data_IF_028567192230
#
_entry.id   IF_028567192230
#
_cell.length_a   1.000
_cell.length_b   1.000
_cell.length_c   1.000
_cell.angle_alpha   90.00
_cell.angle_beta   90.00
_cell.angle_gamma   90.00
#
_symmetry.space_group_name_H-M   'P 1'
#
loop_
_entity.id
_entity.type
_entity.pdbx_description
1 polymer ?
#
# COMPACT_ATOMS: atom_id res chain seq x y z
N UNK A 1 -5.67 14.09 -20.51
CA UNK A 1 -4.30 12.74 -20.03
C UNK A 1 -4.05 13.24 -18.72
N UNK A 2 -4.08 12.38 -18.27
CA UNK A 2 -3.47 12.94 -16.45
C UNK A 2 -1.91 12.93 -16.94
N UNK A 3 -1.58 14.41 -16.36
CA UNK A 3 0.17 14.36 -16.39
C UNK A 3 0.88 14.27 -15.01
N UNK A 4 1.63 13.23 -14.90
CA UNK A 4 2.37 13.32 -13.06
C UNK A 4 3.65 13.03 -13.88
N UNK A 5 4.09 14.19 -14.91
CA UNK A 5 5.73 14.04 -15.30
C UNK A 5 5.94 14.35 -14.07
N UNK A 6 7.70 14.09 -13.82
CA UNK A 6 8.49 14.10 -12.45
C UNK A 6 7.83 14.00 -10.86
N UNK A 7 6.45 13.49 -10.95
CA UNK A 7 5.86 13.33 -9.79
C UNK A 7 6.79 12.05 -9.37
N UNK A 8 7.21 12.11 -7.84
CA UNK A 8 7.66 10.85 -7.62
C UNK A 8 6.45 9.88 -6.37
N UNK A 9 6.70 8.99 -6.83
CA UNK A 9 5.81 8.10 -6.07
C UNK A 9 6.49 6.76 -5.30
N UNK A 10 6.31 6.68 -4.35
CA UNK A 10 6.37 4.94 -4.22
C UNK A 10 4.89 4.21 -3.91
N UNK A 11 5.34 2.64 -4.51
CA UNK A 11 3.70 1.89 -4.82
C UNK A 11 5.05 0.76 -3.71
N UNK A 12 4.07 0.32 -2.75
CA UNK A 12 3.65 -1.05 -1.75
C UNK A 12 3.51 -1.87 -2.62
N UNK A 13 3.72 -3.09 -2.61
CA UNK A 13 2.80 -4.47 -3.25
C UNK A 13 2.84 -4.67 -4.52
N UNK A 14 3.71 -3.90 -5.09
CA UNK A 14 4.08 -3.17 -6.72
C UNK A 14 3.62 -4.53 -7.41
N UNK A 15 4.20 -5.95 -7.24
CA UNK A 15 4.39 -6.80 -7.81
C UNK A 15 2.65 -7.70 -7.82
N UNK A 16 1.86 -7.39 -7.27
CA UNK A 16 0.50 -7.61 -6.84
C UNK A 16 0.02 -7.36 -8.66
N UNK A 17 -1.32 -8.18 -8.83
CA UNK A 17 -2.10 -7.48 -9.91
C UNK A 17 -2.77 -5.98 -9.50
N UNK A 18 -3.36 -5.96 -8.61
CA UNK A 18 -3.61 -4.31 -8.06
C UNK A 18 -2.02 -3.36 -8.72
N UNK A 19 -1.02 -3.70 -7.89
CA UNK A 19 0.12 -2.96 -7.71
C UNK A 19 0.98 -2.29 -9.38
N UNK A 20 0.72 -3.79 -10.00
CA UNK A 20 1.37 -3.83 -11.23
C UNK A 20 0.18 -2.91 -12.27
N UNK A 21 -0.33 -2.72 -12.41
CA UNK A 21 -1.56 -1.97 -12.99
C UNK A 21 -1.72 -0.72 -12.28
N UNK A 22 -1.04 -0.27 -11.60
CA UNK A 22 -1.23 0.99 -10.96
C UNK A 22 0.27 2.00 -11.65
N UNK A 23 1.38 0.82 -11.32
CA UNK A 23 2.83 1.10 -11.98
C UNK A 23 2.73 1.19 -13.52
N UNK A 24 2.08 0.33 -13.56
CA UNK A 24 1.98 0.84 -15.49
C UNK A 24 0.81 1.85 -15.71
N UNK A 25 -0.02 2.40 -14.98
CA UNK A 25 -1.27 3.45 -14.98
C UNK A 25 0.02 4.97 -15.36
N UNK A 26 0.60 4.61 -13.95
CA UNK A 26 1.80 5.97 -13.90
C UNK A 26 2.44 6.32 -14.15
N UNK A 27 3.39 5.38 -14.96
CA UNK A 27 4.39 5.16 -15.55
C UNK A 27 3.71 5.51 -17.13
N UNK A 28 2.81 5.36 -17.18
CA UNK A 28 2.27 6.22 -18.85
C UNK A 28 2.47 7.69 -18.08
N UNK A 29 1.55 7.70 -17.54
CA UNK A 29 1.23 9.42 -16.85
C UNK A 29 2.74 9.68 -16.71
N UNK A 30 3.59 9.42 -16.54
CA UNK A 30 5.06 9.98 -16.69
C UNK A 30 5.61 10.04 -15.37
N UNK A 31 5.16 9.43 -14.29
CA UNK A 31 5.67 9.51 -12.90
C UNK A 31 7.05 8.81 -12.73
N UNK A 32 8.03 9.43 -11.20
CA UNK A 32 8.70 8.33 -11.04
C UNK A 32 8.61 7.64 -10.28
N UNK A 33 8.86 6.42 -10.22
CA UNK A 33 8.52 5.68 -9.70
C UNK A 33 8.91 4.56 -8.63
N UNK A 34 9.46 4.58 -7.59
CA UNK A 34 9.87 3.50 -7.16
C UNK A 34 8.77 2.02 -6.65
N UNK A 35 8.82 1.18 -7.24
CA UNK A 35 8.31 -0.20 -6.72
C UNK A 35 8.75 -0.60 -5.77
N UNK A 36 8.15 -1.44 -4.80
CA UNK A 36 8.75 -2.29 -3.61
C UNK A 36 7.80 -2.99 -3.53
N UNK A 37 8.54 -4.53 -3.00
CA UNK A 37 7.87 -5.76 -2.72
C UNK A 37 8.79 -6.64 -2.04
N UNK A 38 8.25 -7.76 -2.37
CA UNK A 38 9.05 -8.80 -1.45
C UNK A 38 10.02 -9.77 -3.04
N UNK A 39 9.25 -9.99 -3.58
CA UNK A 39 9.72 -10.86 -4.88
C UNK A 39 10.80 -10.35 -5.86
N UNK A 40 11.88 -10.13 -5.86
CA UNK A 40 12.86 -9.53 -6.41
C UNK A 40 12.77 -9.68 -7.59
N UNK A 41 12.58 -10.56 -8.52
CA UNK A 41 12.65 -11.32 -9.86
C UNK A 41 10.96 -10.58 -10.86
N UNK A 42 10.06 -10.37 -9.77
CA UNK A 42 9.21 -9.35 -10.29
C UNK A 42 8.90 -7.96 -10.44
N UNK A 43 9.80 -7.56 -9.43
CA UNK A 43 10.36 -6.15 -9.50
C UNK A 43 11.25 -5.92 -10.42
N UNK A 44 12.25 -6.73 -11.09
CA UNK A 44 13.21 -6.77 -11.98
C UNK A 44 12.03 -6.38 -13.73
N UNK A 45 11.30 -7.60 -13.77
CA UNK A 45 10.33 -7.58 -14.80
C UNK A 45 9.76 -6.18 -14.42
N UNK A 46 8.53 -5.34 -13.64
CA UNK A 46 8.47 -4.51 -13.48
C UNK A 46 9.73 -3.33 -13.87
N UNK A 47 10.61 -3.07 -13.74
CA UNK A 47 12.00 -2.32 -14.73
C UNK A 47 11.81 -2.18 -15.71
N UNK A 48 11.99 -3.27 -16.25
CA UNK A 48 12.12 -3.59 -17.47
C UNK A 48 11.09 -2.94 -18.06
N UNK A 49 10.03 -3.24 -17.99
CA UNK A 49 8.56 -3.22 -18.95
C UNK A 49 8.12 -1.49 -18.62
N UNK A 50 8.30 -0.63 -17.78
CA UNK A 50 7.57 0.47 -17.19
C UNK A 50 8.86 1.56 -17.22
N UNK A 51 9.01 2.54 -18.07
CA UNK A 51 9.78 3.59 -17.83
C UNK A 51 10.16 4.39 -16.87
N UNK A 52 10.92 4.86 -16.07
CA UNK A 52 10.68 5.61 -15.07
C UNK A 52 10.53 5.10 -13.72
N UNK A 53 10.62 3.92 -14.03
CA UNK A 53 10.31 2.76 -12.64
C UNK A 53 11.75 1.98 -12.44
N UNK A 54 11.63 2.27 -11.11
CA UNK A 54 13.06 1.99 -9.74
C UNK A 54 12.41 1.16 -8.89
N UNK A 55 13.00 0.40 -9.08
CA UNK A 55 12.93 -0.79 -7.68
C UNK A 55 13.82 -0.29 -6.39
N UNK A 56 12.99 -1.33 -5.53
CA UNK A 56 13.59 -1.51 -4.08
C UNK A 56 12.78 -3.17 -3.26
N UNK A 57 13.36 -3.74 -3.46
CA UNK A 57 12.97 -4.61 -2.49
C UNK A 57 12.78 -4.74 -0.37
N UNK A 58 11.73 -4.33 -0.46
CA UNK A 58 11.13 -4.74 0.71
C UNK A 58 10.04 -4.85 1.21
N UNK A 59 10.41 -5.80 2.75
CA UNK A 59 9.51 -6.59 3.19
C UNK A 59 8.67 -5.95 4.11
N UNK A 60 7.60 -5.27 4.52
CA UNK A 60 6.52 -3.77 5.00
C UNK A 60 6.41 -4.86 6.47
N UNK A 61 6.53 -6.60 6.63
CA UNK A 61 6.22 -6.53 7.77
C UNK A 61 7.89 -6.20 8.76
N UNK A 62 8.41 -5.87 8.14
CA UNK A 62 9.59 -5.52 8.92
C UNK A 62 9.33 -3.64 9.56
N UNK A 63 8.71 -3.92 10.74
CA UNK A 63 8.02 -2.44 11.33
C UNK A 63 9.29 -1.69 11.42
N UNK A 64 10.26 -2.15 12.38
CA UNK A 64 11.39 -1.36 13.00
C UNK A 64 12.24 -0.98 11.56
N UNK A 65 12.58 -1.07 10.25
CA UNK A 65 13.01 -0.95 9.15
C UNK A 65 12.44 -0.17 8.54
N UNK A 66 11.12 0.27 8.91
CA UNK A 66 10.19 1.10 7.22
C UNK A 66 10.71 2.63 7.37
N UNK A 67 11.31 3.11 8.50
CA UNK A 67 12.02 4.49 8.70
C UNK A 67 13.33 4.78 7.43
N UNK A 68 14.20 3.53 7.48
CA UNK A 68 15.18 3.55 6.96
C UNK A 68 14.67 3.24 4.85
N UNK A 69 13.82 2.14 5.15
CA UNK A 69 12.82 2.18 3.82
C UNK A 69 13.18 3.56 3.01
N UNK A 70 11.92 4.10 4.31
CA UNK A 70 11.74 5.05 3.30
C UNK A 70 12.50 6.34 3.02
N UNK A 71 13.77 6.49 4.15
CA UNK A 71 14.44 7.61 4.01
C UNK A 71 15.62 6.92 2.36
N UNK A 72 15.90 5.24 2.34
CA UNK A 72 16.67 4.89 0.94
C UNK A 72 15.65 5.24 -0.07
N UNK A 73 14.39 4.91 -0.18
CA UNK A 73 13.67 5.53 -1.24
C UNK A 73 13.33 6.47 -1.78
N UNK A 74 13.36 7.20 -0.71
CA UNK A 74 13.71 8.95 -1.11
C UNK A 74 14.33 9.94 -1.88
N UNK A 75 15.58 8.78 -1.06
CA UNK A 75 17.30 9.19 -2.02
C UNK A 75 17.90 8.83 -3.44
N UNK A 76 16.66 7.48 -3.45
CA UNK A 76 16.71 6.96 -4.72
C UNK A 76 16.00 7.83 -6.32
N UNK A 77 14.80 7.71 -5.35
CA UNK A 77 13.98 9.01 -6.30
C UNK A 77 14.34 10.25 -6.52
N UNK A 78 15.70 10.73 -6.16
CA UNK A 78 16.37 11.65 -6.20
C UNK A 78 15.70 13.30 -5.24
N UNK A 79 15.48 12.63 -4.19
CA UNK A 79 14.61 13.49 -3.03
C UNK A 79 13.67 13.87 -3.31
N UNK A 80 12.55 14.27 -1.90
CA UNK A 80 11.25 14.07 -2.02
C UNK A 80 10.43 13.28 -2.17
N UNK A 81 9.01 13.36 -1.69
CA UNK A 81 8.49 11.99 -2.22
C UNK A 81 6.75 13.29 -2.33
N UNK A 82 6.58 12.68 -3.48
CA UNK A 82 4.74 13.95 -3.81
C UNK A 82 3.51 12.55 -3.31
N UNK A 83 3.92 11.32 -3.29
CA UNK A 83 2.91 10.32 -3.33
C UNK A 83 3.10 8.67 -2.67
N UNK A 84 2.52 8.50 -1.97
CA UNK A 84 2.88 7.25 -1.29
C UNK A 84 1.55 6.06 -1.90
N UNK A 85 1.59 5.25 -2.11
CA UNK A 85 0.57 4.51 -2.44
C UNK A 85 0.46 2.88 -1.67
N UNK A 86 0.52 3.13 -0.60
CA UNK A 86 0.11 1.70 0.18
C UNK A 86 -0.86 0.37 -0.22
N UNK A 87 -0.48 -0.21 -1.02
CA UNK A 87 -0.94 -1.53 -1.69
C UNK A 87 -0.67 -2.85 -1.16
N UNK A 88 0.45 -3.14 -0.57
CA UNK A 88 0.74 -3.99 0.14
C UNK A 88 -0.34 -4.67 1.32
N UNK A 89 -0.59 -6.05 1.24
CA UNK A 89 -1.39 -6.20 2.14
C UNK A 89 -1.44 -7.59 1.70
N UNK A 90 -2.05 -8.63 3.08
CA UNK A 90 -2.26 -10.13 3.11
C UNK A 90 -3.76 -10.32 3.59
N UNK A 91 -4.04 -11.47 3.04
CA UNK A 91 -5.21 -12.38 3.51
C UNK A 91 -4.01 -13.46 4.88
N UNK A 92 -5.30 -14.07 5.28
CA UNK A 92 -5.47 -15.01 6.15
C UNK A 92 -6.47 -15.59 6.64
N UNK A 93 -6.95 -16.17 6.10
CA UNK A 93 -8.36 -16.21 6.27
C UNK A 93 -9.03 -17.83 6.97
N UNK A 94 -9.70 -17.88 8.28
CA UNK A 94 -10.15 -18.53 9.57
C UNK A 94 -11.58 -18.19 9.92
N UNK A 95 -12.16 -18.91 10.19
CA UNK A 95 -13.07 -19.24 10.73
C UNK A 95 -13.17 -18.54 12.36
N UNK A 96 -14.01 -17.20 12.71
CA UNK A 96 -13.33 -16.20 14.00
C UNK A 96 -13.07 -17.62 15.30
N UNK A 97 -13.80 -18.55 15.57
CA UNK A 97 -13.62 -19.44 16.63
C UNK A 97 -12.51 -20.65 16.49
N UNK A 98 -11.72 -20.70 14.95
CA UNK A 98 -10.50 -21.02 14.91
C UNK A 98 -9.42 -20.55 14.37
N UNK A 99 -9.59 -19.18 14.73
CA UNK A 99 -8.82 -18.12 14.28
C UNK A 99 -8.02 -18.32 15.52
N UNK A 100 -6.25 -18.14 15.25
CA UNK A 100 -5.16 -17.89 16.38
C UNK A 100 -4.89 -16.65 16.29
N UNK A 101 -4.37 -16.63 17.32
CA UNK A 101 -3.58 -15.19 17.78
C UNK A 101 -2.62 -14.66 16.68
N UNK A 102 -1.84 -15.56 16.57
CA UNK A 102 -0.85 -15.12 15.04
C UNK A 102 -1.46 -15.29 14.19
N UNK A 103 -2.40 -15.60 13.48
CA UNK A 103 -3.21 -15.38 12.08
C UNK A 103 -3.65 -13.93 12.81
N UNK A 104 -4.43 -13.45 13.52
CA UNK A 104 -4.96 -12.93 13.94
C UNK A 104 -3.93 -11.52 13.37
N UNK A 105 -2.45 -11.37 14.22
CA UNK A 105 -1.62 -10.47 14.64
C UNK A 105 -1.24 -10.10 13.55
N UNK A 106 -0.32 -11.27 12.46
CA UNK A 106 -0.08 -10.88 11.34
C UNK A 106 -0.63 -10.22 10.04
N UNK A 107 -1.97 -10.53 10.34
CA UNK A 107 -2.79 -9.58 9.18
C UNK A 107 -3.02 -8.34 9.55
N UNK A 108 -3.20 -8.00 11.10
CA UNK A 108 -3.10 -6.92 11.68
C UNK A 108 -1.93 -5.82 11.28
N UNK A 109 -0.62 -6.48 11.93
CA UNK A 109 0.78 -6.07 11.82
C UNK A 109 1.24 -5.23 10.10
N UNK A 110 1.16 -6.08 9.01
CA UNK A 110 1.36 -5.80 8.33
C UNK A 110 -0.04 -5.23 7.31
N UNK A 111 -0.85 -5.19 7.38
CA UNK A 111 -1.93 -4.60 6.87
C UNK A 111 -1.92 -3.23 7.38
N UNK A 112 -2.27 -3.01 8.70
CA UNK A 112 -2.21 -1.97 9.67
C UNK A 112 -1.52 -1.13 9.69
N UNK A 113 -0.89 -1.77 10.89
CA UNK A 113 0.64 -1.05 11.60
C UNK A 113 1.53 -0.68 10.59
N UNK A 114 1.64 -1.58 9.63
CA UNK A 114 2.96 -1.14 8.52
C UNK A 114 2.48 -0.32 7.47
N UNK A 115 0.91 0.17 7.62
CA UNK A 115 0.28 1.22 6.71
C UNK A 115 0.48 2.25 7.79
N UNK A 116 0.39 2.39 9.00
CA UNK A 116 0.55 3.09 10.01
C UNK A 116 2.21 4.05 9.38
N UNK A 117 3.06 3.24 9.65
CA UNK A 117 4.15 3.36 9.81
C UNK A 117 4.63 3.94 8.65
N UNK A 118 4.52 3.98 7.34
CA UNK A 118 4.92 4.00 6.23
C UNK A 118 4.07 5.29 5.77
N UNK A 119 2.84 5.93 6.58
CA UNK A 119 2.09 6.89 5.98
C UNK A 119 2.93 8.24 7.23
N UNK A 120 3.32 7.45 8.12
CA UNK A 120 4.06 8.24 9.25
C UNK A 120 5.59 8.87 8.68
N UNK A 121 6.26 8.17 8.36
CA UNK A 121 7.91 8.36 8.32
C UNK A 121 7.43 9.00 6.60
N UNK A 122 6.73 8.44 5.99
CA UNK A 122 6.05 9.36 4.44
C UNK A 122 5.74 11.29 4.93
N UNK A 123 4.69 11.40 5.81
CA UNK A 123 4.25 12.41 5.74
C UNK A 123 5.67 13.23 6.37
N UNK A 124 6.74 13.06 6.91
CA UNK A 124 7.73 13.33 7.78
C UNK A 124 8.58 13.79 6.27
N UNK A 125 8.88 13.14 5.61
CA UNK A 125 8.93 14.23 4.05
C UNK A 125 8.52 14.37 3.57
N UNK A 126 7.25 14.74 3.10
CA UNK A 126 6.33 15.52 2.66
C UNK A 126 5.96 16.76 3.50
N UNK A 127 6.11 16.88 4.66
CA UNK A 127 5.96 17.95 5.34
C UNK A 127 7.22 19.14 5.11
N UNK A 128 8.26 18.48 4.97
CA UNK A 128 9.43 19.69 4.23
C UNK A 128 9.06 20.21 2.93
N UNK A 129 8.29 19.86 1.84
CA UNK A 129 7.91 20.15 1.06
C UNK A 129 6.72 21.16 1.28
N UNK A 130 5.83 21.21 2.10
CA UNK A 130 4.36 21.39 2.20
C UNK A 130 3.36 21.11 1.37
N UNK A 131 3.64 19.55 0.82
CA UNK A 131 2.91 19.11 -0.19
C UNK A 131 3.19 17.40 -0.44
N UNK A 132 1.94 16.55 -0.18
CA UNK A 132 1.66 15.26 -0.44
C UNK A 132 0.70 14.74 -0.67
N UNK A 133 0.66 13.33 -1.24
CA UNK A 133 -0.77 12.10 -1.28
C UNK A 133 -0.51 11.49 -0.65
N UNK A 134 -1.21 10.78 0.14
CA UNK A 134 -1.25 9.24 0.72
C UNK A 134 -2.55 8.54 0.01
N UNK A 135 -2.22 7.67 -0.43
CA UNK A 135 -3.36 6.68 -0.74
C UNK A 135 -3.45 4.81 -0.76
N UNK A 136 -4.77 5.11 0.31
CA UNK A 136 -4.95 3.64 0.99
C UNK A 136 -5.56 3.05 0.11
N UNK A 137 -4.92 1.57 -0.18
CA UNK A 137 -5.79 0.90 -0.95
C UNK A 137 -6.30 -0.34 0.22
N UNK A 138 -7.56 0.11 0.41
CA UNK A 138 -8.70 -0.82 1.79
C UNK A 138 -9.19 -2.42 0.72
N UNK A 139 -10.33 -1.91 1.13
CA UNK A 139 -11.31 -3.17 0.62
C UNK A 139 -12.79 -2.89 0.75
N UNK A 140 -13.60 -3.36 0.15
CA UNK A 140 -15.22 -3.20 0.20
C UNK A 140 -15.17 -3.64 1.65
N UNK A 141 -14.60 -5.27 1.77
CA UNK A 141 -15.20 -6.08 3.21
C UNK A 141 -14.41 -4.85 4.31
N UNK A 142 -14.38 -4.11 4.32
CA UNK A 142 -13.50 -3.50 5.48
C UNK A 142 -14.80 -2.60 6.19
N UNK A 143 -16.23 -2.20 5.12
CA UNK A 143 -17.37 -1.89 5.51
C UNK A 143 -18.53 -2.91 5.58
N UNK A 144 -18.35 -3.99 4.90
CA UNK A 144 -19.47 -5.06 5.02
C UNK A 144 -19.32 -5.91 5.47
N UNK A 145 -17.77 -6.69 6.21
CA UNK A 145 -17.29 -7.87 6.64
C UNK A 145 -17.16 -8.81 5.55
N UNK A 146 -17.00 -9.93 5.80
CA UNK A 146 -16.91 -11.22 4.89
C UNK A 146 -16.62 -12.83 5.63
N UNK A 147 -16.98 -13.59 5.42
CA UNK A 147 -16.95 -14.81 6.40
C UNK A 147 -15.77 -15.47 6.17
N UNK A 148 -14.85 -15.87 7.80
CA UNK A 148 -13.46 -16.01 7.89
C UNK A 148 -12.73 -14.65 7.60
N UNK A 149 -12.82 -13.42 7.57
CA UNK A 149 -11.89 -12.36 7.60
C UNK A 149 -12.01 -11.43 8.51
N UNK A 150 -12.45 -11.96 9.75
CA UNK A 150 -12.31 -10.90 10.78
C UNK A 150 -11.14 -9.91 10.90
N UNK A 151 -9.94 -10.56 10.87
CA UNK A 151 -8.74 -9.94 10.52
C UNK A 151 -8.15 -9.00 9.82
N UNK A 152 -8.98 -9.33 8.71
CA UNK A 152 -8.67 -8.46 7.41
C UNK A 152 -9.57 -7.85 7.37
N UNK A 153 -10.87 -7.81 7.78
CA UNK A 153 -11.90 -6.66 7.48
C UNK A 153 -11.49 -5.88 8.56
N UNK A 154 -10.75 -6.61 10.00
CA UNK A 154 -10.42 -5.17 10.92
C UNK A 154 -9.52 -4.62 10.42
N UNK A 155 -8.70 -4.73 9.89
CA UNK A 155 -7.23 -4.39 9.19
C UNK A 155 -7.79 -3.39 8.13
N UNK A 156 -8.77 -3.75 7.42
CA UNK A 156 -9.06 -2.53 6.46
C UNK A 156 -10.24 -1.46 6.80
N UNK A 157 -10.84 -1.73 7.91
CA UNK A 157 -11.60 -0.46 8.33
C UNK A 157 -10.91 0.46 9.47
N UNK A 158 -9.54 -0.06 9.75
CA UNK A 158 -9.06 0.48 10.85
C UNK A 158 -8.12 1.26 9.72
N UNK A 159 -7.73 1.12 8.70
CA UNK A 159 -6.97 1.82 7.60
C UNK A 159 -7.80 3.23 7.38
N UNK A 160 -9.09 2.94 7.01
CA UNK A 160 -10.19 3.99 6.74
C UNK A 160 -10.36 4.82 8.00
N UNK A 161 -10.21 4.67 9.46
CA UNK A 161 -10.39 5.36 10.26
C UNK A 161 -9.07 5.70 11.06
N UNK A 162 -8.26 5.34 10.49
CA UNK A 162 -6.50 5.69 10.72
C UNK A 162 -6.64 6.85 9.82
N UNK A 163 -6.59 7.01 8.54
CA UNK A 163 -6.59 8.01 7.24
C UNK A 163 -7.64 9.16 7.22
N UNK A 164 -8.90 8.97 7.92
CA UNK A 164 -9.21 10.17 8.46
C UNK A 164 -8.94 11.12 9.33
N UNK A 165 -8.39 10.53 10.49
CA UNK A 165 -7.54 10.88 11.85
C UNK A 165 -5.96 11.73 11.44
N UNK A 166 -5.30 11.36 10.04
CA UNK A 166 -4.58 11.65 9.41
C UNK A 166 -4.46 12.64 8.31
N UNK A 167 -5.60 12.44 7.81
CA UNK A 167 -6.53 13.48 6.98
C UNK A 167 -6.73 14.75 7.82
N UNK A 168 -7.52 15.13 9.04
CA UNK A 168 -7.46 15.70 9.40
C UNK A 168 -6.45 16.91 9.86
N UNK A 169 -5.31 16.08 10.64
CA UNK A 169 -3.93 16.17 11.36
C UNK A 169 -3.18 17.34 10.62
N UNK A 170 -2.97 16.61 8.91
CA UNK A 170 -2.15 17.38 8.17
C UNK A 170 -2.67 18.14 6.64
N UNK A 171 -3.93 18.18 6.60
CA UNK A 171 -4.76 19.04 5.65
C UNK A 171 -4.48 20.44 5.63
N UNK A 172 -3.87 21.05 6.67
CA UNK A 172 -3.43 22.63 6.79
C UNK A 172 -1.66 22.60 6.30
N UNK A 173 -1.47 21.60 6.22
CA UNK A 173 -0.06 20.85 5.70
C UNK A 173 -0.03 20.90 3.93
N UNK A 174 -1.06 20.76 3.16
CA UNK A 174 -1.78 20.43 1.87
C UNK A 174 -0.76 18.98 1.86
N UNK A 175 -1.36 18.18 2.68
CA UNK A 175 -1.16 16.83 2.72
C UNK A 175 -2.38 15.82 2.60
N UNK A 176 -3.07 15.34 1.28
CA UNK A 176 -3.90 14.78 1.55
C UNK A 176 -3.83 12.92 1.41
N UNK A 177 -4.89 12.65 2.57
CA UNK A 177 -5.08 11.07 2.74
C UNK A 177 -6.38 10.52 2.78
N UNK A 178 -5.91 9.53 1.63
CA UNK A 178 -7.08 9.14 1.45
C UNK A 178 -7.19 7.50 1.04
N UNK A 179 -8.25 7.11 0.62
CA UNK A 179 -8.43 5.22 0.51
C UNK A 179 -9.22 5.17 -0.71
N UNK A 180 -9.21 3.76 -1.03
CA UNK A 180 -9.50 3.12 -2.65
C UNK A 180 -9.93 1.79 -1.93
N UNK A 181 -11.73 1.81 -1.74
CA UNK A 181 -12.18 0.41 -1.57
C UNK A 181 -12.56 -0.34 -2.74
N UNK A 182 -11.37 -0.99 -3.06
CA UNK A 182 -11.90 -2.28 -4.55
C UNK A 182 -12.44 -2.89 -3.83
N UNK A 183 -13.58 -3.51 -4.91
CA UNK A 183 -14.57 -4.77 -4.78
C UNK A 183 -13.47 -5.86 -4.87
N UNK A 184 -14.20 -7.13 -5.29
CA UNK A 184 -13.47 -7.81 -6.05
C UNK A 184 -13.20 -8.09 -7.16
N UNK A 185 -11.97 -7.49 -7.16
CA UNK A 185 -10.45 -8.23 -8.05
C UNK A 185 -10.29 -9.59 -8.59
N UNK A 186 -10.21 -9.72 -9.71
CA UNK A 186 -9.65 -10.95 -10.19
C UNK A 186 -7.74 -10.65 -10.01
N UNK A 187 -7.48 -11.43 -9.14
CA UNK A 187 -5.49 -11.35 -9.33
C UNK A 187 -5.39 -12.53 -8.08
N UNK A 188 -3.99 -13.05 -8.77
CA UNK A 188 -3.68 -14.13 -7.44
C UNK A 188 -3.70 -13.85 -6.65
N UNK A 189 -4.11 -13.06 -5.63
CA UNK A 189 -4.55 -13.52 -4.72
C UNK A 189 -5.76 -13.82 -4.18
N UNK A 190 -6.96 -13.11 -4.56
CA UNK A 190 -8.47 -13.43 -5.05
C UNK A 190 -8.46 -15.18 -5.79
N UNK A 191 -7.77 -15.56 -6.56
CA UNK A 191 -7.56 -16.89 -6.93
C UNK A 191 -7.82 -18.26 -5.93
N UNK A 192 -6.55 -17.72 -4.79
CA UNK A 192 -6.23 -18.50 -3.86
C UNK A 192 -8.07 -18.23 -2.65
N UNK A 193 -8.60 -17.68 -2.70
CA UNK A 193 -9.86 -17.29 -2.01
C UNK A 193 -10.55 -19.10 -2.69
N UNK A 194 -11.02 -19.66 -1.50
CA UNK A 194 -11.58 -21.49 -1.12
C UNK A 194 -13.15 -20.09 -1.97
N UNK A 195 -13.30 -21.29 -2.92
CA UNK A 195 -14.80 -20.71 -3.57
C UNK A 195 -15.88 -20.58 -2.54
N UNK A 196 -16.18 -21.30 -1.50
CA UNK A 196 -17.18 -21.47 -0.46
C UNK A 196 -16.95 -19.89 0.21
N UNK A 197 -15.95 -18.81 -0.16
CA UNK A 197 -15.66 -17.56 0.67
C UNK A 197 -15.65 -16.26 -0.96
N UNK A 198 -16.40 -16.92 -1.83
CA UNK A 198 -16.62 -15.83 -3.06
C UNK A 198 -17.91 -15.53 -2.84
N UNK A 199 -18.94 -16.01 -2.78
CA UNK A 199 -20.40 -15.05 -2.75
C UNK A 199 -20.07 -14.23 -1.72
#
# INVERSE_FOLDING_TARGET
>A
MMNLENKKIIITGATGGIGNSIVKRLSDAGAKILATGTRIEKLEELKSKFKNTDILKFDISKGDEIEEFIENATKQLGGGLDCLINNAGITQDNLAIRMNIDEWKKVIDINLTSTFLLSKFAVKKMLKNKYGKIINITSVVGHTGNLGQANYTASKAGIVAMSKSLAIEYAKKNININCISPGFIKTEMTDKIDEKFKE
#
